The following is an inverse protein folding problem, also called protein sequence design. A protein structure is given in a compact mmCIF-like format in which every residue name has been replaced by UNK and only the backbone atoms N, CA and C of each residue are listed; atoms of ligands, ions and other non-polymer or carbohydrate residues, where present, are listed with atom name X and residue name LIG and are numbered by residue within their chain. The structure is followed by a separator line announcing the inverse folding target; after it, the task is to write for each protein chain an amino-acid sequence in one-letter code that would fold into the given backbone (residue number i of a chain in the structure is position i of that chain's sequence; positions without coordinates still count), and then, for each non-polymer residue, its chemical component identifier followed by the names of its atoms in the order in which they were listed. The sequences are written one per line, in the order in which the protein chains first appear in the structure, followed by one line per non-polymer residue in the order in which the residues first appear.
data_IF_869111880071
#
_entry.id   IF_869111880071
#
_cell.length_a   1.000
_cell.length_b   1.000
_cell.length_c   1.000
_cell.angle_alpha   90.00
_cell.angle_beta   90.00
_cell.angle_gamma   90.00
#
_symmetry.space_group_name_H-M   'P 1'
#
loop_
_entity.id
_entity.type
_entity.pdbx_description
1 polymer ?
#
# COMPACT_ATOMS: atom_id res chain seq x y z
N UNK A 1 11.73 -28.16 33.00
CA UNK A 1 10.86 -27.03 32.89
C UNK A 1 11.20 -25.42 32.64
N UNK A 2 12.37 -25.43 32.01
CA UNK A 2 12.90 -23.84 31.67
C UNK A 2 12.49 -24.19 29.75
N UNK A 3 12.97 -25.35 28.99
CA UNK A 3 12.93 -25.36 27.36
C UNK A 3 11.74 -26.13 26.95
N UNK A 4 10.61 -26.30 28.17
CA UNK A 4 9.49 -26.28 27.19
C UNK A 4 9.08 -24.85 27.10
N UNK A 5 8.99 -23.91 28.21
CA UNK A 5 8.79 -22.56 28.23
C UNK A 5 9.43 -21.59 26.96
N UNK A 6 10.76 -21.85 26.78
CA UNK A 6 11.45 -21.56 25.89
C UNK A 6 11.34 -21.64 24.29
N UNK A 7 10.46 -23.04 24.56
CA UNK A 7 10.27 -23.52 22.90
C UNK A 7 8.87 -22.82 22.60
N UNK A 8 7.74 -22.72 23.62
CA UNK A 8 6.93 -21.91 23.26
C UNK A 8 6.54 -20.88 23.00
N UNK A 9 7.62 -19.93 23.61
CA UNK A 9 8.03 -18.66 23.17
C UNK A 9 8.53 -18.36 22.20
N UNK A 10 9.91 -19.09 21.98
CA UNK A 10 10.39 -19.05 20.22
C UNK A 10 9.08 -19.42 18.98
N UNK A 11 8.54 -20.23 19.96
CA UNK A 11 6.89 -20.65 18.59
C UNK A 11 6.13 -19.90 18.35
N UNK A 12 5.89 -18.78 19.04
CA UNK A 12 5.00 -17.98 19.59
C UNK A 12 5.35 -16.92 18.78
N UNK A 13 6.75 -16.17 19.10
CA UNK A 13 7.41 -15.11 18.25
C UNK A 13 7.66 -15.40 16.94
N UNK A 14 7.69 -16.44 16.47
CA UNK A 14 8.13 -17.11 15.01
C UNK A 14 6.48 -17.08 14.07
N UNK A 15 5.82 -17.23 15.34
CA UNK A 15 4.12 -17.02 14.46
C UNK A 15 3.66 -15.14 14.01
N UNK A 16 4.05 -14.73 14.83
CA UNK A 16 3.79 -13.43 15.19
C UNK A 16 4.97 -12.72 13.53
N UNK A 17 6.45 -12.93 13.99
CA UNK A 17 6.37 -12.27 12.33
C UNK A 17 6.39 -13.08 10.93
N UNK A 18 5.48 -13.73 11.08
CA UNK A 18 5.04 -14.54 9.57
C UNK A 18 3.44 -14.09 9.12
N UNK A 19 3.00 -13.17 10.43
CA UNK A 19 1.84 -12.64 10.56
C UNK A 19 2.04 -11.27 9.95
N UNK A 20 3.47 -10.41 9.87
CA UNK A 20 3.41 -9.18 9.49
C UNK A 20 3.07 -9.21 7.65
N UNK A 21 2.90 -8.62 7.43
CA UNK A 21 1.99 -8.18 5.70
C UNK A 21 2.71 -6.82 5.48
N UNK A 22 3.15 -6.82 4.33
CA UNK A 22 4.53 -5.68 3.92
C UNK A 22 3.03 -4.46 4.03
N UNK A 23 3.72 -3.50 4.61
CA UNK A 23 2.68 -1.95 3.97
C UNK A 23 3.60 -1.28 3.50
N UNK A 24 3.10 0.16 3.10
CA UNK A 24 3.69 0.94 2.02
C UNK A 24 3.67 2.57 2.92
N UNK A 25 4.76 3.29 3.21
CA UNK A 25 4.93 4.37 3.23
C UNK A 25 5.02 6.12 2.70
N UNK A 26 3.95 5.85 2.96
CA UNK A 26 4.23 8.13 2.28
C UNK A 26 3.67 8.79 3.28
N UNK A 27 5.19 9.07 3.42
CA UNK A 27 5.21 10.56 4.48
C UNK A 27 4.23 10.19 5.88
N UNK A 28 2.69 10.41 6.32
CA UNK A 28 3.02 10.22 7.29
C UNK A 28 1.77 9.01 7.08
N UNK A 29 1.58 8.59 5.89
CA UNK A 29 0.21 7.65 5.55
C UNK A 29 1.04 6.57 5.27
N UNK A 30 0.46 4.86 6.37
CA UNK A 30 0.81 3.89 5.61
C UNK A 30 -0.40 2.87 5.29
N UNK A 31 0.06 2.28 4.44
CA UNK A 31 -1.10 1.61 4.09
C UNK A 31 -0.61 0.11 3.52
N UNK A 32 -1.30 -0.78 3.74
CA UNK A 32 -1.35 -2.42 3.77
C UNK A 32 -0.86 -2.41 1.71
N UNK A 33 0.15 -3.06 1.50
CA UNK A 33 0.29 -3.48 0.14
C UNK A 33 -0.96 -3.93 -0.53
N UNK A 34 -1.58 -4.85 0.18
CA UNK A 34 -3.10 -5.53 -0.22
C UNK A 34 -3.91 -4.49 -0.61
N UNK A 35 -3.91 -3.03 0.35
CA UNK A 35 -4.91 -2.06 0.07
C UNK A 35 -4.29 -1.26 -1.50
N UNK A 36 -2.68 -1.09 -1.41
CA UNK A 36 -2.30 -0.31 -2.56
C UNK A 36 -2.53 -0.94 -4.11
N UNK A 37 -2.25 -2.44 -4.19
CA UNK A 37 -2.72 -2.74 -5.20
C UNK A 37 -4.07 -3.23 -5.73
N UNK A 38 -5.09 -2.53 -4.92
CA UNK A 38 -6.61 -2.45 -5.34
C UNK A 38 -6.75 -1.00 -5.82
N UNK A 39 -5.39 -0.22 -6.28
CA UNK A 39 -5.44 0.74 -7.26
C UNK A 39 -5.16 0.55 -8.75
N UNK A 40 -4.84 -0.91 -8.81
CA UNK A 40 -4.13 -1.34 -10.55
C UNK A 40 -6.24 -1.56 -11.14
N UNK A 41 -7.24 -1.83 -9.66
CA UNK A 41 -8.26 -2.43 -10.44
C UNK A 41 -9.39 -1.31 -10.92
N UNK A 42 -9.19 0.07 -10.32
CA UNK A 42 -9.49 0.95 -10.63
C UNK A 42 -9.22 1.42 -12.30
N UNK A 43 -8.87 0.58 -13.04
CA UNK A 43 -8.81 0.66 -14.80
C UNK A 43 -8.25 1.79 -15.46
N UNK A 44 -8.93 3.24 -15.19
CA UNK A 44 -9.08 4.46 -15.76
C UNK A 44 -8.19 5.84 -15.15
N UNK A 45 -7.61 5.48 -13.60
CA UNK A 45 -6.21 5.79 -13.31
C UNK A 45 -5.08 6.47 -13.99
N UNK A 46 -4.56 5.01 -15.00
CA UNK A 46 -3.46 5.09 -15.94
C UNK A 46 -4.05 5.91 -17.09
N UNK A 47 -5.67 6.83 -17.20
CA UNK A 47 -5.72 7.82 -17.79
C UNK A 47 -5.63 9.12 -17.87
N UNK A 48 -5.26 8.89 -16.51
CA UNK A 48 -4.71 10.04 -15.94
C UNK A 48 -3.72 10.63 -15.87
N UNK A 49 -2.44 9.64 -16.20
CA UNK A 49 -1.51 10.20 -16.60
C UNK A 49 -1.04 10.41 -18.30
N UNK A 50 -1.98 10.13 -19.17
CA UNK A 50 -1.90 10.00 -20.61
C UNK A 50 -2.58 11.19 -21.31
N UNK A 51 -3.36 11.78 -20.72
CA UNK A 51 -4.44 12.79 -21.19
C UNK A 51 -3.53 14.38 -20.25
N UNK A 52 -3.06 15.17 -20.62
CA UNK A 52 -2.58 16.51 -20.42
C UNK A 52 -3.33 17.67 -20.86
N UNK A 53 -4.90 17.49 -20.94
CA UNK A 53 -5.87 18.56 -21.06
C UNK A 53 -7.04 18.51 -21.04
N UNK A 54 -7.50 17.41 -20.67
CA UNK A 54 -8.78 17.26 -20.14
C UNK A 54 -9.18 17.47 -18.64
N UNK A 55 -9.70 17.81 -18.13
CA UNK A 55 -10.25 17.83 -16.78
C UNK A 55 -10.28 16.42 -16.21
N UNK A 56 -9.40 15.84 -15.52
CA UNK A 56 -9.06 14.43 -15.00
C UNK A 56 -10.08 14.86 -13.67
N UNK A 57 -11.00 13.69 -13.99
CA UNK A 57 -11.73 13.34 -12.57
C UNK A 57 -10.78 13.40 -11.34
N UNK A 58 -10.90 13.43 -10.30
CA UNK A 58 -10.21 12.97 -8.72
C UNK A 58 -10.60 11.92 -8.61
N UNK A 59 -9.32 10.96 -8.47
CA UNK A 59 -9.64 9.53 -8.07
C UNK A 59 -10.18 9.24 -6.92
N UNK A 60 -10.48 10.10 -5.86
CA UNK A 60 -11.28 10.00 -5.10
C UNK A 60 -12.50 10.21 -5.41
N UNK A 61 -13.13 10.48 -6.36
CA UNK A 61 -14.41 10.62 -6.93
C UNK A 61 -15.23 8.80 -7.50
N UNK A 62 -13.85 8.17 -7.72
CA UNK A 62 -14.32 6.86 -8.20
C UNK A 62 -15.38 6.13 -7.58
N UNK A 63 -16.02 5.61 -7.85
CA UNK A 63 -17.22 4.86 -6.76
C UNK A 63 -16.32 3.53 -6.25
N UNK A 64 -15.46 3.14 -7.04
CA UNK A 64 -14.85 1.80 -6.52
C UNK A 64 -13.51 2.10 -6.08
N UNK A 65 -13.12 3.22 -5.57
CA UNK A 65 -11.67 4.00 -4.65
C UNK A 65 -11.67 3.24 -3.72
N UNK A 66 -10.74 2.33 -3.46
CA UNK A 66 -10.42 1.38 -1.75
C UNK A 66 -10.68 2.58 -0.07
N UNK A 67 -11.15 2.00 0.79
CA UNK A 67 -12.02 2.62 1.44
C UNK A 67 -10.80 3.03 2.05
N UNK A 68 -9.76 2.04 2.61
CA UNK A 68 -8.58 2.42 3.47
C UNK A 68 -7.70 3.59 2.89
N UNK A 69 -7.82 3.63 1.21
CA UNK A 69 -6.74 5.45 0.57
C UNK A 69 -7.99 6.36 0.64
N UNK A 70 -8.85 6.05 1.36
CA UNK A 70 -9.89 7.71 1.11
C UNK A 70 -9.09 8.88 2.06
N UNK A 71 -8.49 8.64 3.53
CA UNK A 71 -7.97 9.52 4.02
C UNK A 71 -6.97 10.47 3.08
N UNK A 72 -6.37 9.97 2.40
CA UNK A 72 -5.74 10.63 1.20
C UNK A 72 -6.37 11.71 0.83
N UNK A 73 -7.42 11.33 0.36
CA UNK A 73 -7.99 13.15 -0.17
C UNK A 73 -8.46 13.60 0.26
N UNK A 74 -8.05 14.07 1.53
CA UNK A 74 -8.43 15.05 1.97
C UNK A 74 -6.96 15.69 2.23
N UNK A 75 -6.15 15.45 1.76
CA UNK A 75 -4.52 15.87 1.56
C UNK A 75 -4.29 16.93 0.05
N UNK A 76 -3.74 18.05 0.03
CA UNK A 76 -3.81 19.14 -0.86
C UNK A 76 -2.99 18.03 -1.78
N UNK A 77 -1.87 16.78 -1.67
CA UNK A 77 -1.27 16.66 -2.83
C UNK A 77 -1.86 15.53 -3.04
N UNK A 78 -3.10 14.99 -2.75
CA UNK A 78 -3.48 13.71 -2.57
C UNK A 78 -3.18 12.80 -4.29
N UNK A 79 -3.15 13.47 -5.47
CA UNK A 79 -3.08 13.38 -6.81
C UNK A 79 -1.78 12.40 -6.85
N UNK A 80 -0.51 13.30 -6.42
CA UNK A 80 0.71 13.06 -6.57
C UNK A 80 1.30 11.62 -5.20
N UNK A 81 0.49 11.69 -4.16
CA UNK A 81 0.26 10.59 -3.34
C UNK A 81 0.11 9.62 -3.78
N UNK A 82 -1.36 9.61 -4.84
CA UNK A 82 -1.71 8.52 -5.05
C UNK A 82 -1.12 7.95 -7.06
N UNK A 83 -0.52 8.56 -7.57
CA UNK A 83 0.51 8.27 -8.72
C UNK A 83 1.80 7.67 -8.15
N UNK A 84 1.78 8.04 -7.18
CA UNK A 84 3.12 6.91 -6.47
C UNK A 84 3.01 6.26 -5.89
N UNK A 85 1.51 5.49 -5.23
CA UNK A 85 0.79 4.77 -4.69
C UNK A 85 0.44 3.36 -6.22
N UNK A 86 0.24 4.26 -6.91
CA UNK A 86 -0.23 3.67 -8.53
C UNK A 86 1.02 2.98 -9.29
N UNK A 87 2.22 3.59 -8.89
CA UNK A 87 3.45 2.86 -9.68
C UNK A 87 4.06 1.90 -8.80
N UNK A 88 3.53 1.93 -7.00
CA UNK A 88 3.58 0.66 -6.29
C UNK A 88 3.08 -0.06 -6.79
N UNK A 89 1.42 -0.06 -6.82
CA UNK A 89 0.70 -1.08 -7.29
C UNK A 89 1.17 -1.39 -8.28
N UNK A 90 1.52 -0.91 -9.45
CA UNK A 90 2.34 -1.33 -10.76
C UNK A 90 3.57 -2.06 -10.61
N UNK A 91 4.02 -2.65 -9.68
CA UNK A 91 5.29 -3.51 -9.40
C UNK A 91 5.33 -3.21 -7.73
N UNK A 92 4.23 -4.14 -7.52
CA UNK A 92 3.86 -5.05 -6.33
C UNK A 92 4.86 -5.97 -5.97
N UNK A 93 5.26 -6.69 -6.73
CA UNK A 93 6.32 -7.45 -6.49
C UNK A 93 7.48 -6.48 -5.81
N UNK A 94 7.92 -5.74 -6.59
CA UNK A 94 9.21 -4.93 -5.29
C UNK A 94 9.32 -5.11 -4.32
N UNK A 95 7.57 -4.70 -3.44
CA UNK A 95 7.66 -4.31 -2.40
C UNK A 95 7.70 -5.55 -1.83
N UNK A 96 6.97 -6.92 -2.10
CA UNK A 96 7.26 -7.83 -1.28
C UNK A 96 8.77 -8.69 -0.81
N UNK A 97 9.68 -8.04 -2.23
CA UNK A 97 10.98 -8.23 -1.77
C UNK A 97 11.89 -6.90 -0.77
N UNK A 98 11.13 -6.09 -0.27
CA UNK A 98 11.75 -4.74 -0.22
C UNK A 98 12.61 -3.77 -0.77
N UNK A 99 12.54 -3.94 -2.09
CA UNK A 99 13.35 -3.25 -2.87
C UNK A 99 12.93 -1.65 -3.00
N UNK A 100 11.95 -1.42 -2.58
CA UNK A 100 12.19 0.12 -2.33
C UNK A 100 11.82 0.69 -0.75
N UNK A 101 12.27 1.86 -0.42
CA UNK A 101 12.74 2.35 1.05
C UNK A 101 11.08 2.61 1.52
N UNK A 102 10.15 2.61 0.19
CA UNK A 102 8.78 2.93 0.74
C UNK A 102 7.97 1.76 1.39
N UNK A 103 8.52 0.18 1.22
CA UNK A 103 8.35 -0.69 1.75
C UNK A 103 8.68 -0.97 3.08
N UNK A 104 7.42 -1.75 3.93
CA UNK A 104 8.36 -1.63 4.89
C UNK A 104 7.56 -3.52 5.49
N UNK A 105 8.04 -3.51 6.95
CA UNK A 105 7.58 -5.49 7.21
C UNK A 105 7.83 -6.43 6.77
N UNK A 106 8.97 -6.32 6.08
CA UNK A 106 10.07 -7.31 6.34
C UNK A 106 11.00 -6.57 6.50
#
# INVERSE_FOLDING_TARGET
MNTFLLAALCLLGSWAALAGGVTVQDGKFSFSLESVKKLRDLGDLQKLTRRSSAVVPNPCNYPNFPKELKPLCKERNAREILQRLEAIAEDSSSCEICAYAACTGC
#
